data_IF_410578761683
#
_entry.id   IF_410578761683
#
_cell.length_a   1.000
_cell.length_b   1.000
_cell.length_c   1.000
_cell.angle_alpha   90.00
_cell.angle_beta   90.00
_cell.angle_gamma   90.00
#
_symmetry.space_group_name_H-M   'P 1'
#
loop_
_entity.id
_entity.type
_entity.pdbx_description
1 polymer ?
#
# COMPACT_ATOMS: atom_id res chain seq x y z
N UNK A 1 -12.53 0.84 -17.54
CA UNK A 1 -12.11 2.00 -17.02
C UNK A 1 -11.16 2.14 -16.18
N UNK A 2 -10.18 3.04 -16.17
CA UNK A 2 -8.76 3.59 -15.42
C UNK A 2 -9.07 5.00 -14.11
N UNK A 3 -9.63 4.46 -13.06
CA UNK A 3 -9.48 5.52 -11.84
C UNK A 3 -7.77 6.32 -12.19
N UNK A 4 -8.36 7.46 -12.11
CA UNK A 4 -6.96 8.08 -12.29
C UNK A 4 -6.83 9.03 -10.76
N UNK A 5 -5.93 9.25 -10.04
CA UNK A 5 -5.79 9.78 -8.95
C UNK A 5 -5.71 11.23 -9.66
N UNK A 6 -6.80 12.16 -9.31
CA UNK A 6 -7.02 13.52 -9.62
C UNK A 6 -7.73 14.12 -8.28
N UNK A 7 -6.88 15.31 -8.41
CA UNK A 7 -7.46 16.08 -6.84
C UNK A 7 -8.50 16.26 -5.93
N UNK A 8 -9.77 16.17 -6.72
CA UNK A 8 -10.70 16.24 -5.89
C UNK A 8 -10.80 14.31 -5.36
N UNK A 9 -10.36 13.51 -5.90
CA UNK A 9 -9.63 12.01 -5.17
C UNK A 9 -8.85 12.23 -4.24
N UNK A 10 -7.69 12.90 -4.52
CA UNK A 10 -6.10 13.55 -3.48
C UNK A 10 -7.02 14.23 -2.24
N UNK A 11 -8.03 14.80 -2.08
CA UNK A 11 -8.79 15.68 -1.42
C UNK A 11 -9.80 14.44 -0.66
N UNK A 12 -10.21 13.59 -1.39
CA UNK A 12 -11.33 12.50 -0.26
C UNK A 12 -10.18 11.99 0.23
N UNK A 13 -9.44 11.25 -0.52
CA UNK A 13 -7.94 10.42 0.69
C UNK A 13 -7.81 11.21 1.67
N UNK A 14 -7.15 12.60 1.35
CA UNK A 14 -7.03 13.03 2.87
C UNK A 14 -7.67 13.20 3.92
N UNK A 15 -8.77 13.63 3.43
CA UNK A 15 -9.90 13.84 4.14
C UNK A 15 -10.56 12.54 5.01
N UNK A 16 -10.24 11.61 4.28
CA UNK A 16 -10.75 9.70 4.89
C UNK A 16 -9.35 10.00 6.34
N UNK A 17 -8.20 10.34 5.58
CA UNK A 17 -7.13 9.92 6.71
C UNK A 17 -7.09 10.80 7.64
N UNK A 18 -7.51 11.60 7.23
CA UNK A 18 -7.49 12.91 8.51
C UNK A 18 -8.40 12.25 9.80
N UNK A 19 -9.27 12.18 9.16
CA UNK A 19 -10.87 12.01 10.22
C UNK A 19 -10.91 10.36 10.40
N UNK A 20 -9.73 9.19 9.74
CA UNK A 20 -9.89 7.76 10.33
C UNK A 20 -9.34 7.75 11.53
N UNK A 21 -10.66 7.44 12.72
CA UNK A 21 -10.24 6.85 13.97
C UNK A 21 -10.52 5.44 14.27
N UNK A 22 -9.56 5.17 14.77
CA UNK A 22 -9.36 3.98 14.82
C UNK A 22 -10.68 3.30 15.76
N UNK A 23 -11.37 2.37 16.29
CA UNK A 23 -11.90 2.05 16.87
C UNK A 23 -11.47 1.82 17.87
N UNK A 24 -11.60 1.81 19.34
CA UNK A 24 -11.11 1.46 20.58
C UNK A 24 -10.68 0.07 21.15
N UNK A 25 -11.97 -0.72 20.47
CA UNK A 25 -12.22 -2.51 20.29
C UNK A 25 -11.35 -3.27 19.75
N UNK A 26 -10.67 -2.36 18.54
CA UNK A 26 -10.03 -2.77 17.60
C UNK A 26 -8.20 -1.89 17.86
N UNK A 27 -8.34 -1.20 18.81
CA UNK A 27 -6.81 -0.79 19.08
C UNK A 27 -5.82 -1.32 19.38
N UNK A 28 -5.97 -2.58 20.20
CA UNK A 28 -5.02 -4.20 20.23
C UNK A 28 -4.56 -4.85 19.13
N UNK A 29 -5.59 -4.70 18.81
CA UNK A 29 -5.38 -5.73 17.62
C UNK A 29 -4.25 -4.73 15.99
N UNK A 30 -4.49 -3.49 16.29
CA UNK A 30 -3.93 -2.78 14.84
C UNK A 30 -2.66 -2.69 15.74
N UNK A 31 -2.42 -2.23 17.12
CA UNK A 31 -1.00 -2.01 17.28
C UNK A 31 -0.26 -3.50 16.93
N UNK A 32 -0.78 -4.40 17.55
CA UNK A 32 -0.06 -5.99 17.27
C UNK A 32 0.67 -6.08 15.40
N UNK A 33 -0.46 -5.53 14.94
CA UNK A 33 -0.28 -5.93 13.14
C UNK A 33 0.97 -4.63 13.07
N UNK A 34 0.87 -3.23 13.49
CA UNK A 34 1.96 -2.56 13.75
C UNK A 34 3.32 -2.61 14.19
N UNK A 35 3.37 -3.66 15.15
CA UNK A 35 4.58 -3.70 15.56
C UNK A 35 5.14 -5.20 14.74
N UNK A 36 4.26 -6.12 14.39
CA UNK A 36 4.75 -7.07 13.42
C UNK A 36 5.25 -6.71 11.70
N UNK A 37 4.78 -5.41 11.58
CA UNK A 37 5.12 -4.50 10.41
C UNK A 37 6.96 -3.70 10.99
N UNK A 38 6.73 -3.61 12.14
CA UNK A 38 8.51 -2.97 12.34
C UNK A 38 8.94 -3.98 13.11
N UNK A 39 8.72 -4.79 13.32
CA UNK A 39 9.63 -5.98 13.65
C UNK A 39 10.64 -6.39 12.38
N UNK A 40 9.75 -6.14 11.45
CA UNK A 40 10.49 -6.49 10.08
C UNK A 40 10.99 -5.51 8.90
N UNK A 41 11.03 -4.39 9.62
CA UNK A 41 11.11 -2.92 8.65
C UNK A 41 12.66 -2.87 7.99
N UNK A 42 14.02 -3.59 8.73
CA UNK A 42 14.96 -3.54 8.08
C UNK A 42 14.95 -4.18 6.27
N UNK A 43 13.98 -5.47 6.41
CA UNK A 43 13.45 -6.30 5.20
C UNK A 43 12.70 -5.59 4.27
N UNK A 44 12.15 -4.85 4.89
CA UNK A 44 11.37 -3.67 3.88
C UNK A 44 11.98 -2.85 3.30
N UNK A 45 13.10 -2.11 3.74
CA UNK A 45 13.66 -1.21 3.98
C UNK A 45 15.15 -1.80 2.34
N UNK A 46 15.11 -3.00 2.57
CA UNK A 46 15.91 -3.70 1.33
C UNK A 46 15.33 -3.46 0.38
N UNK A 47 13.72 -3.89 0.19
CA UNK A 47 12.96 -3.60 -0.93
C UNK A 47 13.19 -2.29 -1.16
N UNK A 48 13.27 -1.15 -0.65
CA UNK A 48 13.19 0.34 -0.80
C UNK A 48 14.13 0.79 -1.45
N UNK A 49 15.73 0.02 -1.20
CA UNK A 49 17.07 0.25 -1.42
C UNK A 49 17.02 -0.24 -2.88
N UNK A 50 16.71 -1.25 -3.08
CA UNK A 50 16.42 -1.78 -4.68
C UNK A 50 15.51 -1.22 -5.93
N UNK A 51 14.64 -1.04 -5.06
CA UNK A 51 13.27 -0.45 -6.35
C UNK A 51 12.74 1.37 -5.80
N UNK A 52 12.72 1.82 -5.06
CA UNK A 52 11.99 3.28 -4.56
C UNK A 52 11.18 3.39 -4.15
N UNK A 53 10.44 1.97 -3.60
CA UNK A 53 9.25 1.78 -3.00
C UNK A 53 9.03 1.98 -1.63
N UNK A 54 8.42 3.06 -1.23
CA UNK A 54 8.74 3.25 0.92
C UNK A 54 8.54 2.18 1.55
N UNK A 55 9.47 1.77 2.50
CA UNK A 55 9.35 0.49 3.34
C UNK A 55 7.61 0.30 4.03
N UNK A 56 6.96 1.62 4.32
CA UNK A 56 5.96 1.43 5.10
C UNK A 56 4.64 0.56 3.98
N UNK A 57 4.97 1.06 2.72
CA UNK A 57 3.66 0.62 1.43
C UNK A 57 4.35 -0.93 1.02
N UNK A 58 5.36 -1.67 1.27
CA UNK A 58 5.81 -2.42 0.80
C UNK A 58 5.45 -3.44 2.34
N UNK A 59 5.42 -2.90 3.46
CA UNK A 59 5.10 -3.72 4.58
C UNK A 59 3.48 -3.85 4.55
N UNK A 60 3.04 -2.53 4.22
CA UNK A 60 0.78 -2.89 4.51
C UNK A 60 0.78 -3.75 3.20
N UNK A 61 1.30 -3.66 2.12
CA UNK A 61 1.01 -4.94 0.80
C UNK A 61 1.24 -6.21 1.79
N UNK A 62 2.26 -6.48 1.89
CA UNK A 62 2.87 -7.80 2.80
C UNK A 62 1.80 -8.17 3.95
N UNK A 63 1.32 -7.58 4.75
CA UNK A 63 0.44 -8.07 5.67
C UNK A 63 -0.87 -8.28 5.04
N UNK A 64 -1.23 -7.42 3.85
CA UNK A 64 -2.81 -7.45 3.86
C UNK A 64 -2.77 -8.95 2.79
N UNK A 65 -1.52 -8.99 1.69
CA UNK A 65 -1.17 -10.08 1.16
C UNK A 65 -1.32 -11.60 1.38
N UNK A 66 -0.47 -11.71 2.74
CA UNK A 66 -0.01 -13.14 3.56
C UNK A 66 0.11 -12.78 4.92
N UNK A 67 -0.02 -11.75 5.25
CA UNK A 67 -0.17 -11.89 7.03
C UNK A 67 1.29 -11.70 7.58
N UNK A 68 2.30 -11.04 6.81
CA UNK A 68 3.96 -11.05 6.63
C UNK A 68 4.84 -12.39 6.55
N UNK A 69 4.11 -12.88 6.04
CA UNK A 69 4.92 -14.67 5.40
C UNK A 69 6.01 -14.17 4.95
N UNK A 70 6.95 -14.66 4.73
CA UNK A 70 8.29 -14.47 4.53
C UNK A 70 8.53 -16.06 3.36
N UNK A 71 7.77 -16.74 3.68
CA UNK A 71 8.15 -17.98 2.86
C UNK A 71 7.71 -17.70 1.45
N UNK A 72 6.94 -17.39 0.93
CA UNK A 72 6.27 -17.55 -0.44
C UNK A 72 6.22 -15.88 -1.08
N UNK A 73 6.44 -15.88 -2.26
CA UNK A 73 6.43 -14.87 -3.71
C UNK A 73 5.09 -14.29 -2.94
N UNK A 74 5.65 -12.77 -3.14
CA UNK A 74 4.77 -11.54 -2.69
C UNK A 74 3.66 -11.51 -4.05
N UNK A 75 3.79 -11.76 -5.26
CA UNK A 75 3.20 -11.63 -6.14
C UNK A 75 1.93 -12.57 -6.22
N UNK A 76 1.58 -14.30 -5.39
CA UNK A 76 0.59 -14.71 -5.45
C UNK A 76 0.93 -15.90 -4.27
N UNK A 77 1.78 -15.75 -3.66
CA UNK A 77 1.88 -16.93 -2.70
C UNK A 77 2.67 -17.95 -3.09
N UNK A 78 3.14 -18.09 -4.43
CA UNK A 78 3.90 -19.42 -4.44
C UNK A 78 5.04 -19.56 -3.66
N UNK A 79 5.87 -21.07 -2.97
CA UNK A 79 7.22 -20.89 -2.40
C UNK A 79 8.08 -20.51 -3.35
N UNK A 80 9.54 -19.81 -2.61
CA UNK A 80 10.45 -19.11 -2.95
C UNK A 80 11.30 -19.91 -3.24
N UNK A 81 11.07 -21.36 -3.43
CA UNK A 81 12.02 -22.48 -3.72
C UNK A 81 11.71 -22.35 -5.29
N UNK A 82 10.98 -22.38 -6.07
CA UNK A 82 11.06 -22.05 -7.11
C UNK A 82 10.23 -20.97 -8.09
N UNK A 83 10.17 -20.40 -9.41
CA UNK A 83 9.49 -19.38 -9.92
C UNK A 83 8.02 -19.52 -10.03
N UNK A 84 7.27 -18.94 -9.57
CA UNK A 84 5.83 -18.65 -9.63
C UNK A 84 4.95 -19.29 -10.75
N UNK A 85 4.60 -20.08 -10.48
CA UNK A 85 3.41 -21.15 -11.09
C UNK A 85 2.33 -20.32 -11.78
N UNK A 86 1.24 -19.88 -10.21
CA UNK A 86 0.28 -19.59 -10.55
C UNK A 86 0.59 -18.07 -10.98
N UNK A 87 -0.60 -17.02 -11.52
CA UNK A 87 -0.49 -15.85 -11.91
C UNK A 87 -0.10 -14.68 -11.17
N UNK A 88 1.18 -13.80 -11.67
CA UNK A 88 1.81 -13.89 -12.71
C UNK A 88 2.73 -15.32 -12.54
N UNK A 89 2.67 -15.93 -13.44
CA UNK A 89 3.57 -17.25 -13.71
C UNK A 89 5.37 -16.66 -14.30
N UNK A 90 6.15 -17.73 -14.53
CA UNK A 90 7.75 -17.25 -13.91
C UNK A 90 8.10 -15.95 -13.48
N UNK A 91 7.78 -16.22 -12.21
CA UNK A 91 8.16 -14.68 -11.49
C UNK A 91 9.42 -15.18 -10.20
N UNK A 92 10.12 -14.32 -9.90
CA UNK A 92 11.08 -13.68 -10.27
C UNK A 92 11.55 -13.99 -11.53
N UNK A 93 12.05 -12.92 -12.61
CA UNK A 93 12.36 -12.73 -13.76
C UNK A 93 13.84 -13.06 -13.85
N UNK A 94 14.54 -12.85 -12.94
CA UNK A 94 16.42 -12.97 -13.04
C UNK A 94 16.62 -13.75 -11.25
N UNK A 95 17.89 -14.26 -11.75
CA UNK A 95 17.99 -14.78 -10.26
C UNK A 95 17.48 -16.29 -10.71
N UNK A 96 18.35 -17.11 -9.68
CA UNK A 96 18.15 -18.57 -9.33
C UNK A 96 17.34 -19.21 -8.28
N UNK A 97 16.37 -19.96 -7.98
CA UNK A 97 15.57 -20.40 -6.46
C UNK A 97 16.62 -20.88 -5.91
N UNK A 98 16.49 -20.86 -4.61
CA UNK A 98 15.63 -20.57 -3.75
C UNK A 98 15.87 -18.83 -3.89
N UNK A 99 14.53 -17.93 -3.89
CA UNK A 99 14.90 -17.16 -4.30
C UNK A 99 15.14 -15.99 -2.74
N UNK A 100 15.68 -15.06 -2.52
CA UNK A 100 15.55 -14.08 -1.15
C UNK A 100 14.23 -13.63 -1.22
N UNK A 101 13.40 -13.32 -0.42
CA UNK A 101 12.29 -12.63 -0.38
C UNK A 101 11.90 -11.13 -0.80
N UNK A 102 12.90 -10.37 -0.82
CA UNK A 102 13.52 -9.18 -1.12
C UNK A 102 13.24 -8.74 -2.71
N UNK A 103 14.26 -10.25 -3.17
CA UNK A 103 14.26 -9.97 -4.58
C UNK A 103 13.32 -10.30 -4.90
N UNK A 104 12.33 -10.95 -4.50
CA UNK A 104 11.22 -11.30 -5.17
C UNK A 104 10.28 -10.10 -4.97
N UNK A 105 10.24 -9.34 -3.91
CA UNK A 105 9.24 -8.54 -3.31
C UNK A 105 9.76 -7.53 -4.19
N UNK A 106 10.41 -7.19 -4.62
CA UNK A 106 10.94 -6.06 -5.32
C UNK A 106 10.30 -6.34 -6.99
N UNK A 107 10.62 -7.37 -7.47
CA UNK A 107 10.37 -7.77 -8.79
C UNK A 107 8.68 -7.93 -9.06
N UNK A 108 8.11 -8.22 -7.71
CA UNK A 108 6.28 -7.58 -7.76
C UNK A 108 6.13 -5.98 -7.70
N UNK A 109 7.15 -5.55 -6.82
CA UNK A 109 6.68 -3.99 -7.00
C UNK A 109 6.90 -3.36 -8.55
N UNK A 110 7.89 -4.14 -9.09
CA UNK A 110 8.36 -4.06 -10.68
C UNK A 110 6.80 -3.93 -11.14
N UNK A 111 6.74 -5.45 -11.21
CA UNK A 111 5.00 -5.71 -12.34
C UNK A 111 4.22 -4.83 -12.09
N UNK A 112 3.81 -4.18 -10.63
CA UNK A 112 2.57 -3.17 -10.70
C UNK A 112 3.35 -1.68 -10.99
N UNK A 113 4.24 -1.65 -11.74
CA UNK A 113 5.30 -0.40 -11.80
C UNK A 113 4.89 0.64 -11.08
N UNK A 114 5.72 0.42 -9.83
CA UNK A 114 5.93 0.93 -8.61
C UNK A 114 7.40 1.36 -8.10
N UNK A 115 7.64 2.38 -8.16
CA UNK A 115 9.00 2.85 -7.81
C UNK A 115 9.40 4.23 -7.44
N UNK A 116 10.65 4.34 -7.54
CA UNK A 116 10.90 5.93 -6.51
C UNK A 116 10.12 7.11 -7.49
N UNK A 117 9.83 6.91 -8.45
CA UNK A 117 9.18 7.95 -8.85
C UNK A 117 7.85 7.67 -9.14
N UNK A 118 6.86 6.73 -8.31
CA UNK A 118 5.64 6.73 -7.95
C UNK A 118 4.88 7.86 -7.58
N UNK A 119 4.35 8.73 -7.06
CA UNK A 119 3.72 9.59 -6.13
C UNK A 119 3.48 8.99 -5.03
N UNK A 120 4.38 9.09 -3.84
CA UNK A 120 4.49 8.35 -2.61
C UNK A 120 3.76 9.69 -1.67
N UNK A 121 2.85 10.46 -1.86
CA UNK A 121 2.20 11.44 -0.94
C UNK A 121 1.26 10.67 -0.36
N UNK A 122 0.21 11.28 0.87
CA UNK A 122 -0.60 10.67 1.68
C UNK A 122 -1.56 10.13 0.68
N UNK A 123 -1.83 11.26 -0.12
CA UNK A 123 -2.87 10.74 -1.31
C UNK A 123 -2.26 9.64 -2.22
N UNK A 124 -1.48 9.88 -2.77
CA UNK A 124 -0.64 9.22 -3.80
C UNK A 124 -0.75 7.21 -3.21
N UNK A 125 -0.10 7.23 -2.22
CA UNK A 125 0.27 6.42 -1.38
C UNK A 125 -1.26 5.39 -1.04
N UNK A 126 -2.29 6.05 -0.39
CA UNK A 126 -3.59 5.54 -0.60
C UNK A 126 -4.23 5.31 -1.74
N UNK A 127 -3.73 5.43 -2.83
CA UNK A 127 -4.22 5.48 -4.49
C UNK A 127 -3.43 4.33 -4.74
N UNK A 128 -2.48 3.93 -4.50
CA UNK A 128 -1.84 2.87 -4.75
C UNK A 128 -1.97 1.97 -3.84
N UNK A 129 -2.08 1.85 -2.47
CA UNK A 129 -2.82 0.70 -1.99
C UNK A 129 -3.95 0.26 -2.69
N UNK A 130 -4.81 0.87 -2.70
CA UNK A 130 -6.42 0.93 -3.34
C UNK A 130 -6.32 0.27 -4.82
N UNK A 131 -4.94 0.76 -5.85
CA UNK A 131 -5.23 0.23 -6.94
C UNK A 131 -4.77 -0.97 -6.54
N UNK A 132 -3.78 -1.65 -5.73
CA UNK A 132 -2.84 -2.75 -5.50
C UNK A 132 -4.36 -3.72 -5.58
N UNK A 133 -5.27 -3.40 -4.42
CA UNK A 133 -6.69 -4.44 -3.99
C UNK A 133 -7.34 -4.21 -5.39
N UNK A 134 -7.60 -3.27 -5.84
CA UNK A 134 -8.30 -3.27 -7.01
C UNK A 134 -9.43 -2.32 -6.68
N UNK A 135 -9.91 -1.78 -7.81
CA UNK A 135 -11.39 -0.66 -8.06
C UNK A 135 -12.65 -1.32 -7.69
N UNK A 136 -13.12 -2.63 -7.55
CA UNK A 136 -14.23 -3.27 -7.40
C UNK A 136 -15.30 -2.47 -6.38
N UNK A 137 -14.53 -2.12 -5.45
CA UNK A 137 -15.93 -1.20 -4.92
C UNK A 137 -16.26 0.50 -5.09
N UNK A 138 -15.09 1.31 -5.66
CA UNK A 138 -15.33 2.37 -6.33
C UNK A 138 -16.17 2.02 -7.91
N UNK A 139 -16.34 1.30 -8.16
CA UNK A 139 -17.12 1.28 -9.48
C UNK A 139 -18.11 0.17 -9.18
N UNK A 140 -18.54 -0.55 -8.27
CA UNK A 140 -19.84 -1.39 -8.30
C UNK A 140 -20.66 -1.39 -6.91
N UNK A 141 -19.41 -1.08 -5.59
CA UNK A 141 -20.04 -0.71 -4.43
C UNK A 141 -19.55 0.94 -3.42
N UNK A 142 -19.89 2.22 -4.51
CA UNK A 142 -19.40 3.22 -4.09
C UNK A 142 -20.08 3.94 -2.47
N UNK A 143 -20.83 3.21 -1.96
CA UNK A 143 -21.15 3.65 -0.76
C UNK A 143 -20.43 2.87 -0.07
N UNK A 144 -19.44 2.19 0.25
CA UNK A 144 -18.84 1.12 1.07
C UNK A 144 -17.30 1.56 1.08
N UNK A 145 -16.62 2.40 1.89
CA UNK A 145 -15.05 2.48 1.79
C UNK A 145 -14.59 1.45 1.82
N UNK A 146 -13.69 1.15 0.81
CA UNK A 146 -12.81 -0.33 1.08
C UNK A 146 -12.16 -1.12 2.27
N UNK A 147 -13.20 -2.18 3.11
CA UNK A 147 -12.07 -2.56 4.09
C UNK A 147 -10.72 -2.67 3.98
N UNK A 148 -10.33 -3.02 2.77
CA UNK A 148 -8.92 -3.09 2.26
C UNK A 148 -7.94 -2.04 2.93
N UNK A 149 -8.80 -0.64 3.07
CA UNK A 149 -8.15 0.33 3.45
C UNK A 149 -8.81 0.52 4.69
N UNK A 150 -10.06 0.58 4.86
CA UNK A 150 -10.35 1.55 6.31
C UNK A 150 -10.83 0.41 7.44
N UNK A 151 -10.76 -1.10 6.94
CA UNK A 151 -11.45 -2.08 8.99
C UNK A 151 -10.59 -1.46 9.67
N UNK A 152 -11.54 -1.88 10.42
CA UNK A 152 -11.03 -1.31 12.27
C UNK A 152 -11.19 0.47 12.56
N UNK A 153 -11.44 0.62 11.45
CA UNK A 153 -11.94 2.55 11.82
C UNK A 153 -12.77 2.78 11.49
N UNK A 154 -13.35 4.04 12.05
CA UNK A 154 -15.03 4.39 11.77
C UNK A 154 -15.80 4.73 10.33
N UNK A 155 -15.00 4.90 9.66
CA UNK A 155 -15.34 4.49 7.98
C UNK A 155 -15.86 3.45 7.53
N UNK A 156 -15.60 2.59 8.04
CA UNK A 156 -16.32 0.65 7.83
C UNK A 156 -16.72 -0.03 8.73
N UNK A 157 -18.01 -0.36 8.50
CA UNK A 157 -18.86 -1.14 9.25
C UNK A 157 -18.84 -2.60 8.67
N UNK A 158 -19.43 -2.69 7.19
CA UNK A 158 -19.92 -4.06 6.50
C UNK A 158 -19.62 -3.78 5.00
N UNK A 159 -19.93 -4.84 4.59
CA UNK A 159 -19.92 -4.75 2.67
C UNK A 159 -18.62 -5.27 2.35
N UNK A 160 -18.36 -6.40 2.23
CA UNK A 160 -17.13 -7.12 1.57
C UNK A 160 -17.43 -7.83 0.19
N UNK A 161 -16.22 -8.44 -0.38
CA UNK A 161 -16.16 -9.16 -1.35
C UNK A 161 -15.88 -10.14 -0.56
N UNK A 162 -16.14 -11.91 -0.79
CA UNK A 162 -15.97 -12.83 0.30
C UNK A 162 -15.35 -13.74 -0.42
N UNK A 163 -15.76 -13.51 -2.06
CA UNK A 163 -14.66 -14.27 -3.18
C UNK A 163 -14.93 -13.44 -4.32
N UNK A 164 -14.21 -13.86 -5.48
CA UNK A 164 -13.69 -13.08 -6.99
C UNK A 164 -15.18 -13.13 -6.84
N UNK A 165 -15.25 -11.49 -7.27
CA UNK A 165 -16.93 -11.58 -7.83
C UNK A 165 -18.19 -11.86 -7.33
N UNK A 166 -18.03 -11.82 -6.10
CA UNK A 166 -19.05 -12.51 -4.87
C UNK A 166 -19.04 -11.20 -3.72
N UNK A 167 -19.96 -10.29 -3.71
CA UNK A 167 -20.01 -9.07 -2.53
C UNK A 167 -20.61 -9.86 -1.87
N UNK A 168 -21.07 -9.26 -0.59
CA UNK A 168 -21.94 -9.55 0.48
C UNK A 168 -21.71 -8.02 1.39
N UNK A 169 -23.01 -7.41 1.28
CA UNK A 169 -23.42 -6.34 2.31
C UNK A 169 -22.89 -6.25 4.08
N UNK A 170 -23.32 -7.58 3.87
CA UNK A 170 -23.24 -7.65 5.68
C UNK A 170 -22.23 -8.70 5.90
N UNK A 171 -21.06 -8.90 5.27
CA UNK A 171 -19.99 -9.70 5.47
C UNK A 171 -19.04 -8.54 6.25
N UNK A 172 -18.29 -8.76 6.93
CA UNK A 172 -17.31 -7.78 7.96
C UNK A 172 -16.26 -8.12 7.43
N UNK A 173 -15.12 -7.35 7.30
CA UNK A 173 -13.77 -7.57 7.47
C UNK A 173 -13.34 -7.95 8.46
N UNK A 174 -12.30 -8.56 9.04
CA UNK A 174 -11.73 -9.41 9.98
C UNK A 174 -9.90 -8.63 10.09
N UNK A 175 -9.74 -8.31 9.19
CA UNK A 175 -7.93 -8.39 8.90
C UNK A 175 -8.30 -6.48 8.99
N UNK A 176 -7.09 -6.35 9.91
CA UNK A 176 -6.64 -4.13 9.70
C UNK A 176 -6.21 -4.35 8.64
N UNK A 177 -7.43 -2.81 7.91
CA UNK A 177 -7.00 -2.19 6.98
C UNK A 177 -5.85 -1.91 6.34
N UNK A 178 -4.66 -1.60 5.48
CA UNK A 178 -3.61 -0.79 5.43
C UNK A 178 -3.57 0.70 6.06
N UNK A 179 -4.93 1.38 5.23
CA UNK A 179 -5.04 2.82 6.19
C UNK A 179 -4.72 3.04 7.86
N UNK A 180 -5.29 2.21 7.69
CA UNK A 180 -5.92 1.76 9.44
C UNK A 180 -4.42 1.79 10.30
N UNK A 181 -3.62 0.64 9.70
CA UNK A 181 -1.99 0.87 9.89
C UNK A 181 -0.95 1.51 9.58
N UNK A 182 -1.29 2.60 8.75
CA UNK A 182 -0.59 3.49 8.02
C UNK A 182 -0.85 4.80 9.43
N UNK A 183 -1.79 4.86 9.39
CA UNK A 183 -2.52 6.19 10.24
C UNK A 183 -1.53 5.83 11.76
N UNK A 184 -1.75 4.53 12.12
CA UNK A 184 -1.01 4.31 13.70
C UNK A 184 0.68 4.31 13.55
N UNK A 185 0.62 4.01 11.96
CA UNK A 185 2.32 4.26 11.89
C UNK A 185 3.18 5.57 12.07
N UNK A 186 2.26 6.76 11.36
CA UNK A 186 2.17 8.44 11.58
C UNK A 186 2.29 8.82 13.13
N UNK A 187 1.28 8.52 13.49
CA UNK A 187 0.64 8.90 14.90
C UNK A 187 2.00 8.47 15.86
N UNK A 188 2.27 6.96 15.75
CA UNK A 188 3.54 6.64 16.37
C UNK A 188 4.63 7.47 15.90
N UNK A 189 5.32 8.33 14.83
CA UNK A 189 6.49 8.72 14.55
C UNK A 189 6.88 7.79 13.53
N UNK A 190 6.77 6.90 13.06
CA UNK A 190 7.21 5.82 12.50
C UNK A 190 7.92 5.81 10.86
N UNK A 191 6.42 6.75 10.21
CA UNK A 191 6.90 7.57 8.90
C UNK A 191 6.13 8.54 8.67
N UNK A 192 6.58 9.12 7.64
CA UNK A 192 6.01 10.80 7.52
C UNK A 192 5.94 10.18 6.24
N UNK A 193 4.19 11.21 6.16
CA UNK A 193 3.79 11.23 4.76
C UNK A 193 3.80 12.80 4.18
N UNK A 194 4.82 13.41 3.87
CA UNK A 194 4.65 14.56 2.92
C UNK A 194 3.55 14.54 1.89
N UNK A 195 2.92 16.12 1.95
CA UNK A 195 2.37 16.77 1.03
C UNK A 195 3.47 16.32 0.22
N UNK A 196 3.69 15.83 -1.18
CA UNK A 196 4.62 16.31 -2.03
C UNK A 196 4.60 17.55 -2.84
N UNK A 197 5.07 18.23 -3.18
CA UNK A 197 4.11 19.87 -3.98
C UNK A 197 3.75 19.21 -4.71
N UNK A 198 3.09 19.56 -5.88
CA UNK A 198 2.87 20.08 -7.28
C UNK A 198 4.14 20.00 -7.90
N UNK A 199 4.77 18.84 -8.63
CA UNK A 199 5.71 19.00 -9.71
C UNK A 199 5.68 20.13 -10.22
N UNK A 200 6.15 21.39 -9.94
CA UNK A 200 6.21 22.47 -10.82
C UNK A 200 7.38 23.47 -10.30
N UNK A 201 8.53 22.82 -9.40
CA UNK A 201 9.93 23.45 -9.25
C UNK A 201 11.06 23.02 -9.89
N UNK A 202 11.00 22.96 -11.18
CA UNK A 202 11.82 22.91 -12.32
C UNK A 202 12.11 23.28 -13.81
N UNK A 203 11.68 24.87 -13.13
CA UNK A 203 11.78 25.93 -14.49
C UNK A 203 12.16 27.55 -13.99
N UNK A 204 12.71 27.61 -12.79
CA UNK A 204 13.07 29.14 -12.34
C UNK A 204 14.38 29.32 -12.37
N UNK A 205 15.65 28.46 -13.19
CA UNK A 205 17.25 28.85 -14.11
C UNK A 205 17.35 29.95 -14.72
N UNK A 206 17.11 31.00 -14.75
CA UNK A 206 17.95 31.85 -15.44
C UNK A 206 17.17 33.37 -15.37
N UNK A 207 18.47 33.92 -14.77
CA UNK A 207 18.89 35.82 -14.59
C UNK A 207 19.63 36.09 -13.96
N UNK A 208 21.00 35.69 -14.81
CA UNK A 208 22.45 36.67 -14.64
C UNK A 208 22.47 38.20 -13.58
N UNK A 209 22.56 38.33 -12.77
CA UNK A 209 23.04 39.73 -12.39
C UNK A 209 24.79 40.31 -13.19
N UNK A 210 24.19 41.31 -13.32
CA UNK A 210 25.80 42.15 -14.08
C UNK A 210 25.58 43.49 -13.30
N UNK A 211 26.70 43.31 -12.31
CA UNK A 211 26.83 44.68 -11.88
C UNK A 211 28.29 45.02 -12.30
N UNK A 212 28.23 46.18 -13.03
CA UNK A 212 29.70 47.07 -12.85
C UNK A 212 30.48 47.01 -11.66
#
# INVERSE_FOLDING_TARGET
MSIRLTDPLRREYEQLFESCDILPKREAEVERSVDRLLSHRDRYQTVTERRGVPWHFVALVHSMESGCSFSSHLHNGDPLTARTVQVPAGRPKRGSPPFDWEVSAADAMALKRLDGDTDWSLAGTLYQLERYNGWGYRMYHSHVLSPYLWSFSTHYTSGRYVADGRWSDTAVSRQCGAAVMLRRLVERGETDLADQPDGDALCAGGGRASRR
#
